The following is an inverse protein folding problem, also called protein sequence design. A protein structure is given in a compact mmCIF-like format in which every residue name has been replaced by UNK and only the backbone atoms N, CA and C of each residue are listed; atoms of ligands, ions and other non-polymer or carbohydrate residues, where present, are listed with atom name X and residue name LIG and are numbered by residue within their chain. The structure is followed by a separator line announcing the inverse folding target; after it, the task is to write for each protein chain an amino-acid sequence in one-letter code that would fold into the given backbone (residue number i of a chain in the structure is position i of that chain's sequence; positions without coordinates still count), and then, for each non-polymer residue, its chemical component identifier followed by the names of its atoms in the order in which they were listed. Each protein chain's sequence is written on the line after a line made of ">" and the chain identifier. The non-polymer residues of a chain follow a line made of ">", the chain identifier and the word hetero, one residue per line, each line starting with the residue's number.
data_IF_396453787147
#
_entry.id   IF_396453787147
#
_cell.length_a   1.000
_cell.length_b   1.000
_cell.length_c   1.000
_cell.angle_alpha   90.00
_cell.angle_beta   90.00
_cell.angle_gamma   90.00
#
_symmetry.space_group_name_H-M   'P 1'
#
loop_
_entity.id
_entity.type
_entity.pdbx_description
1 polymer ?
#
# COMPACT_ATOMS: atom_id res chain seq x y z
N UNK A 1 24.35 -18.00 11.15
CA UNK A 1 23.06 -18.14 11.65
C UNK A 1 22.54 -16.96 12.74
N UNK A 2 21.99 -15.53 11.77
CA UNK A 2 21.57 -15.42 10.32
C UNK A 2 21.80 -14.75 9.34
N UNK A 3 21.98 -14.67 7.86
CA UNK A 3 22.16 -13.93 7.44
C UNK A 3 20.77 -13.24 6.77
N UNK A 4 20.54 -11.58 6.94
CA UNK A 4 19.39 -11.28 6.35
C UNK A 4 19.83 -10.72 5.23
N UNK A 5 19.67 -11.44 4.20
CA UNK A 5 19.72 -10.45 3.25
C UNK A 5 19.50 -8.59 2.52
N UNK A 6 20.01 -8.50 1.91
CA UNK A 6 20.02 -7.01 0.85
C UNK A 6 18.59 -6.82 0.20
N UNK A 7 18.03 -6.02 0.62
CA UNK A 7 17.54 -5.46 -0.64
C UNK A 7 17.16 -3.94 -0.68
N UNK A 8 18.11 -3.41 -1.55
CA UNK A 8 18.29 -2.41 -1.59
C UNK A 8 17.58 -1.49 -2.54
N UNK A 9 17.09 -0.03 -1.59
CA UNK A 9 16.44 0.84 -1.94
C UNK A 9 15.70 1.14 -3.85
N UNK A 10 14.52 0.32 -3.69
CA UNK A 10 13.61 0.61 -4.99
C UNK A 10 14.06 2.33 -5.02
N UNK A 11 14.20 3.23 -6.09
CA UNK A 11 14.29 4.43 -6.17
C UNK A 11 12.90 4.87 -6.02
N UNK A 12 12.29 5.27 -5.30
CA UNK A 12 11.13 5.78 -5.17
C UNK A 12 11.27 6.99 -6.60
N UNK A 13 11.04 7.46 -7.71
CA UNK A 13 10.53 8.60 -7.92
C UNK A 13 9.24 9.24 -7.66
N UNK A 14 8.88 8.70 -6.87
CA UNK A 14 7.17 9.09 -6.34
C UNK A 14 7.73 10.05 -4.43
N UNK A 15 7.38 11.31 -4.31
CA UNK A 15 7.34 12.04 -3.45
C UNK A 15 7.10 10.99 -2.08
N UNK A 16 7.42 10.87 -0.98
CA UNK A 16 7.25 10.08 0.18
C UNK A 16 6.07 10.22 0.63
N UNK A 17 4.72 9.29 1.14
CA UNK A 17 3.52 9.43 1.63
C UNK A 17 3.94 9.41 3.10
N UNK A 18 3.51 10.26 3.99
CA UNK A 18 3.44 10.44 5.03
C UNK A 18 1.77 9.97 5.39
N UNK A 19 1.59 9.69 6.74
CA UNK A 19 0.19 9.07 7.39
C UNK A 19 0.51 10.94 7.99
N UNK A 20 -1.36 10.74 8.14
CA UNK A 20 -1.57 12.16 8.74
C UNK A 20 -1.61 11.98 10.13
N UNK A 21 -1.36 10.97 10.69
CA UNK A 21 -1.40 10.51 12.03
C UNK A 21 0.33 10.33 12.51
N UNK A 22 1.22 10.66 11.59
CA UNK A 22 2.77 10.24 11.87
C UNK A 22 3.27 10.93 13.21
N UNK A 23 2.25 12.26 13.41
CA UNK A 23 2.47 12.89 14.76
C UNK A 23 2.17 12.31 15.87
N UNK A 24 1.30 11.66 15.95
CA UNK A 24 0.15 10.45 17.01
C UNK A 24 0.81 9.61 17.84
N UNK A 25 1.37 9.73 18.96
CA UNK A 25 2.47 8.97 19.17
C UNK A 25 1.45 7.09 19.78
N UNK A 26 0.23 7.29 20.51
CA UNK A 26 -0.74 6.32 19.76
C UNK A 26 -0.77 5.23 19.09
N UNK A 27 -0.48 6.30 17.59
CA UNK A 27 -0.70 5.89 16.63
C UNK A 27 0.43 5.15 15.90
N UNK A 28 1.91 5.83 16.41
CA UNK A 28 2.82 5.85 15.58
C UNK A 28 3.30 3.98 15.16
N UNK A 29 3.31 3.16 16.19
CA UNK A 29 3.41 2.12 16.26
C UNK A 29 2.51 1.20 15.13
N UNK A 30 0.89 1.32 14.88
CA UNK A 30 0.13 1.20 14.04
C UNK A 30 0.81 1.51 13.05
N UNK A 31 0.90 2.68 12.45
CA UNK A 31 1.46 3.21 11.36
C UNK A 31 2.76 1.98 11.02
N UNK A 32 3.53 2.13 11.49
CA UNK A 32 4.99 1.46 11.60
C UNK A 32 4.27 -0.60 10.46
N UNK A 33 3.70 -0.94 11.78
CA UNK A 33 3.25 -1.62 11.56
C UNK A 33 2.12 -2.24 10.17
N UNK A 34 1.58 -1.27 9.79
CA UNK A 34 0.89 -0.92 8.29
C UNK A 34 1.76 -0.49 7.52
N UNK A 35 2.99 -0.05 7.48
CA UNK A 35 4.26 -0.19 6.60
C UNK A 35 4.66 -1.25 5.95
N UNK A 36 4.96 -1.51 7.02
CA UNK A 36 5.82 -3.07 7.30
C UNK A 36 4.97 -4.10 6.29
N UNK A 37 3.43 -4.20 6.77
CA UNK A 37 2.77 -5.49 6.38
C UNK A 37 2.63 -5.04 4.22
N UNK A 38 2.69 -3.50 3.82
CA UNK A 38 2.41 -2.99 2.92
C UNK A 38 3.50 -3.82 2.08
N UNK A 39 4.66 -4.16 2.30
CA UNK A 39 5.46 -5.15 1.45
C UNK A 39 4.87 -5.91 1.15
N UNK A 40 4.75 -6.96 2.15
CA UNK A 40 3.67 -8.29 1.72
C UNK A 40 2.60 -7.88 1.24
N UNK A 41 1.60 -7.30 1.32
CA UNK A 41 0.38 -6.91 0.69
C UNK A 41 0.75 -6.80 -1.34
N UNK A 42 1.75 -5.44 -1.15
CA UNK A 42 2.58 -5.81 -3.05
C UNK A 42 2.77 -7.05 -3.35
N UNK A 43 3.27 -8.01 -3.00
CA UNK A 43 3.28 -9.16 -3.66
C UNK A 43 2.42 -9.64 -3.58
N UNK A 44 0.94 -9.79 -2.73
CA UNK A 44 0.44 -10.67 -3.18
C UNK A 44 -0.54 -9.99 -4.33
N UNK A 45 -0.42 -8.53 -4.20
CA UNK A 45 -1.61 -7.50 -5.44
C UNK A 45 -0.95 -7.84 -6.54
N UNK A 46 0.55 -8.48 -6.99
CA UNK A 46 1.00 -8.57 -7.83
C UNK A 46 0.91 -10.10 -8.24
N UNK A 47 1.36 -10.94 -7.31
CA UNK A 47 0.27 -12.41 -7.64
C UNK A 47 -0.97 -12.57 -8.19
N UNK A 48 -2.15 -12.02 -7.43
CA UNK A 48 -3.34 -11.54 -8.12
C UNK A 48 -3.50 -11.12 -9.03
N UNK A 49 -3.07 -10.28 -9.68
CA UNK A 49 -2.26 -9.74 -10.84
C UNK A 49 -2.42 -10.85 -12.31
N UNK A 50 -0.67 -11.18 -11.48
CA UNK A 50 -0.30 -12.47 -12.54
C UNK A 50 -1.21 -13.45 -12.74
N UNK A 51 -1.94 -13.91 -11.58
CA UNK A 51 -2.97 -14.91 -12.02
C UNK A 51 -4.07 -14.93 -12.16
N UNK A 52 -4.58 -13.29 -12.51
CA UNK A 52 -5.64 -13.22 -13.15
C UNK A 52 -7.02 -13.71 -12.01
N UNK A 53 -6.66 -13.17 -10.76
CA UNK A 53 -7.44 -13.72 -9.82
C UNK A 53 -8.20 -12.20 -9.20
N UNK A 54 -8.89 -11.42 -10.07
CA UNK A 54 -9.79 -10.87 -9.52
C UNK A 54 -10.63 -10.62 -8.19
N UNK A 55 -10.62 -12.23 -7.66
CA UNK A 55 -11.51 -11.74 -6.13
C UNK A 55 -10.05 -11.69 -5.10
N UNK A 56 -9.11 -12.31 -5.49
CA UNK A 56 -8.37 -11.76 -4.65
C UNK A 56 -7.88 -10.16 -5.02
N UNK A 57 -7.43 -10.07 -6.15
CA UNK A 57 -7.57 -7.99 -6.04
C UNK A 57 -8.10 -7.55 -5.64
N UNK A 58 -9.41 -7.98 -5.46
CA UNK A 58 -10.75 -6.71 -5.04
C UNK A 58 -10.59 -7.32 -3.23
N UNK A 59 -10.55 -8.32 -2.80
CA UNK A 59 -10.62 -8.40 -1.18
C UNK A 59 -9.53 -7.44 -1.15
N UNK A 60 -7.74 -7.65 -1.19
CA UNK A 60 -6.68 -6.73 -1.36
C UNK A 60 -7.04 -5.69 -1.04
N UNK A 61 -7.57 -5.14 -2.41
CA UNK A 61 -7.79 -3.54 -2.31
C UNK A 61 -8.91 -3.14 -1.61
N UNK A 62 -10.14 -4.39 -1.08
CA UNK A 62 -11.17 -3.71 -0.12
C UNK A 62 -10.19 -2.90 1.45
N UNK A 63 -9.29 -3.71 1.58
CA UNK A 63 -8.51 -3.98 2.96
C UNK A 63 -7.96 -2.81 2.79
N UNK A 64 -6.65 -2.90 1.84
CA UNK A 64 -6.02 -1.72 1.79
C UNK A 64 -6.79 -0.37 1.80
N UNK A 65 -7.93 -0.42 1.21
CA UNK A 65 -9.19 0.88 1.38
C UNK A 65 -9.21 1.58 2.72
N UNK A 66 -9.74 -0.02 3.48
CA UNK A 66 -10.20 0.00 4.86
C UNK A 66 -9.21 0.77 5.76
N UNK A 67 -7.48 0.26 5.54
CA UNK A 67 -6.96 0.23 6.34
C UNK A 67 -6.55 1.54 6.59
N UNK A 68 -5.67 1.79 5.10
CA UNK A 68 -5.35 3.36 4.95
C UNK A 68 -5.64 4.72 5.16
N UNK A 69 -7.22 4.32 5.27
CA UNK A 69 -8.03 5.30 5.56
C UNK A 69 -7.54 5.64 6.83
N UNK A 70 -8.33 4.30 7.87
CA UNK A 70 -8.05 4.48 9.45
C UNK A 70 -6.60 4.80 10.03
N UNK A 71 -5.25 4.27 8.94
CA UNK A 71 -3.70 5.05 9.08
C UNK A 71 -3.50 6.41 9.13
N UNK A 72 -4.33 7.53 8.19
CA UNK A 72 -3.76 8.62 7.33
C UNK A 72 -3.41 8.18 6.30
N UNK A 73 -3.08 7.67 5.29
CA UNK A 73 -3.04 7.04 4.42
C UNK A 73 -3.51 7.61 2.32
N UNK A 74 -4.14 8.44 3.10
CA UNK A 74 -5.61 8.18 1.94
C UNK A 74 -5.28 8.27 0.38
N UNK A 75 -3.71 8.62 0.17
CA UNK A 75 -3.14 8.23 -1.27
C UNK A 75 -3.21 6.64 -1.51
N UNK A 76 -3.21 5.93 -0.61
CA UNK A 76 -3.17 4.82 -0.91
C UNK A 76 -4.59 3.66 -0.89
N UNK A 77 -5.03 4.57 0.35
CA UNK A 77 -6.86 3.74 0.45
C UNK A 77 -7.46 4.73 -1.14
N UNK A 78 -7.46 5.85 -1.60
CA UNK A 78 -8.41 6.27 -3.00
C UNK A 78 -7.83 5.53 -4.23
N UNK A 79 -6.38 5.20 -4.40
CA UNK A 79 -5.95 4.49 -5.44
C UNK A 79 -6.28 2.82 -4.79
N UNK A 80 -6.31 2.74 -4.30
CA UNK A 80 -7.39 1.02 -3.89
C UNK A 80 -8.73 1.05 -3.77
N UNK A 81 -9.57 2.16 -3.39
CA UNK A 81 -11.02 2.51 -4.21
C UNK A 81 -10.99 2.52 -5.10
N UNK A 82 -10.59 3.02 -6.29
CA UNK A 82 -10.53 3.53 -7.38
C UNK A 82 -10.48 1.50 -7.80
N UNK A 83 -9.39 0.80 -8.02
CA UNK A 83 -9.15 -0.44 -8.13
C UNK A 83 -10.25 -1.38 -7.83
N UNK A 84 -10.64 -1.53 -6.73
CA UNK A 84 -12.12 -1.73 -6.43
C UNK A 84 -13.48 -1.67 -6.98
N UNK A 85 -13.48 -0.54 -7.35
CA UNK A 85 -14.31 -0.04 -7.96
C UNK A 85 -14.30 -0.79 -9.82
N UNK A 86 -13.41 -0.27 -10.02
CA UNK A 86 -13.31 -1.38 -11.54
C UNK A 86 -13.20 -2.44 -11.63
N UNK A 87 -12.99 -3.16 -10.24
CA UNK A 87 -12.88 -4.69 -10.58
C UNK A 87 -14.76 -4.98 -9.96
N UNK A 88 -15.52 -3.90 -9.59
CA UNK A 88 -17.23 -4.33 -9.32
C UNK A 88 -17.88 -4.29 -10.87
N UNK A 89 -17.58 -3.58 -11.79
CA UNK A 89 -17.61 -4.15 -13.04
C UNK A 89 -18.05 -5.20 -13.78
N UNK A 90 -18.55 -5.58 -14.86
CA UNK A 90 -18.58 -7.03 -14.96
C UNK A 90 -18.00 -7.22 -16.38
N UNK A 91 -17.97 -6.08 -16.71
CA UNK A 91 -16.20 -5.78 -18.05
C UNK A 91 -15.15 -5.79 -18.10
N UNK A 92 -14.77 -5.36 -16.91
CA UNK A 92 -13.37 -4.73 -16.81
C UNK A 92 -12.58 -5.77 -16.90
N UNK A 93 -11.90 -6.09 -17.91
CA UNK A 93 -10.50 -7.13 -17.90
C UNK A 93 -9.66 -7.19 -17.25
N UNK A 94 -9.15 -7.72 -16.46
CA UNK A 94 -7.91 -7.84 -15.65
C UNK A 94 -6.61 -6.93 -16.05
N UNK A 95 -6.30 -7.01 -17.67
CA UNK A 95 -5.20 -6.46 -18.12
C UNK A 95 -5.06 -4.64 -18.74
N UNK A 96 -6.57 -4.44 -18.30
CA UNK A 96 -6.50 -2.85 -18.32
C UNK A 96 -6.76 -2.57 -16.97
N UNK A 97 -6.28 -3.65 -15.91
CA UNK A 97 -6.34 -2.78 -14.75
C UNK A 97 -5.05 -2.73 -14.14
N UNK A 98 -3.65 -3.12 -15.16
CA UNK A 98 -2.51 -2.92 -14.74
C UNK A 98 -2.09 -2.13 -14.56
N UNK A 99 -2.30 -0.34 -14.98
CA UNK A 99 -1.88 0.34 -14.84
C UNK A 99 -2.28 1.19 -12.91
N UNK A 100 -3.52 0.75 -12.75
CA UNK A 100 -4.31 0.65 -11.52
C UNK A 100 -3.36 -0.64 -10.65
N UNK A 101 -3.48 -0.81 -10.81
CA UNK A 101 -2.54 -1.76 -9.65
C UNK A 101 -0.86 -1.40 -9.60
N UNK A 102 -0.32 -1.19 -10.51
CA UNK A 102 1.03 -0.48 -10.69
C UNK A 102 0.61 0.89 -9.45
N UNK A 103 -0.04 1.50 -9.60
CA UNK A 103 -0.09 2.97 -9.21
C UNK A 103 -0.33 2.37 -7.88
N UNK A 104 -1.47 1.50 -7.67
CA UNK A 104 -1.76 1.43 -6.62
C UNK A 104 -0.37 0.70 -5.62
N UNK A 105 0.40 -0.27 -6.23
CA UNK A 105 2.22 -0.72 -5.81
C UNK A 105 3.11 0.43 -5.48
N UNK A 106 2.70 1.49 -6.17
CA UNK A 106 3.63 2.81 -6.16
C UNK A 106 3.28 3.32 -5.06
N UNK A 107 1.88 3.49 -4.48
CA UNK A 107 1.50 3.95 -3.44
C UNK A 107 2.39 3.64 -2.28
N UNK A 108 2.08 2.37 -2.44
CA UNK A 108 1.90 1.74 -1.14
C UNK A 108 3.62 1.35 -0.81
N UNK A 109 4.38 1.98 -2.34
CA UNK A 109 5.98 1.63 -1.95
C UNK A 109 6.90 3.16 -1.41
N UNK A 110 5.57 4.07 -1.88
CA UNK A 110 5.81 5.43 -1.58
C UNK A 110 5.90 6.07 -0.06
N UNK A 111 4.91 5.09 1.12
CA UNK A 111 5.05 5.00 2.59
C UNK A 111 5.88 4.66 3.06
N UNK A 112 6.31 6.11 4.02
CA UNK A 112 7.45 6.25 4.82
C UNK A 112 6.65 5.96 6.36
N UNK A 113 7.94 5.35 7.06
CA UNK A 113 7.67 4.53 8.32
C UNK A 113 8.18 6.39 9.11
N UNK A 114 7.07 6.62 10.10
CA UNK A 114 7.31 8.03 10.73
C UNK A 114 8.36 7.71 11.75
N UNK A 115 9.24 8.92 11.20
CA UNK A 115 10.45 9.15 12.11
C UNK A 115 10.16 9.60 13.83
N UNK A 116 10.77 8.91 14.86
CA UNK A 116 10.19 8.86 16.44
C UNK A 116 11.02 9.56 16.81
N UNK A 117 12.00 10.50 15.85
CA UNK A 117 12.83 12.03 16.10
C UNK A 117 12.54 13.21 15.91
N UNK A 118 11.52 13.29 15.85
CA UNK A 118 10.99 14.52 15.73
C UNK A 118 10.46 15.78 16.04
N UNK A 119 9.93 15.06 17.63
CA UNK A 119 9.75 15.77 18.89
C UNK A 119 11.16 15.51 19.66
N UNK A 120 11.95 16.69 19.76
CA UNK A 120 12.48 17.96 20.74
C UNK A 120 12.40 18.69 20.62
N UNK A 121 11.32 19.39 21.10
CA UNK A 121 10.90 20.87 21.50
C UNK A 121 10.92 21.07 22.64
#
# INVERSE_FOLDING_TARGET
>A
MDSESDSKPVSNDRSPIHSDFESDPDLQDLVVLFVDELGSRVDSIRQAFVEEDVAALRRIAHQLKGSAGGYGFDPIGDAASRLEYELLGDEAAISSLSERVEDLIANCRAAVRPDPRSEEH
#
